data_IF_002093617615
#
_entry.id   IF_002093617615
#
_cell.length_a   1.000
_cell.length_b   1.000
_cell.length_c   1.000
_cell.angle_alpha   90.00
_cell.angle_beta   90.00
_cell.angle_gamma   90.00
#
_symmetry.space_group_name_H-M   'P 1'
#
loop_
_entity.id
_entity.type
_entity.pdbx_description
1 polymer ?
#
# COMPACT_ATOMS: atom_id res chain seq x y z
N UNK A 1 -1.27 -6.34 -9.73
CA UNK A 1 -0.88 -5.70 -11.05
C UNK A 1 1.12 -5.90 -11.23
N UNK A 2 1.47 -5.09 -10.85
CA UNK A 2 3.05 -5.09 -10.69
C UNK A 2 4.20 -6.06 -9.99
N UNK A 3 3.34 -7.14 -9.56
CA UNK A 3 3.69 -8.39 -9.55
C UNK A 3 3.06 -9.96 -10.63
N UNK A 4 1.95 -9.40 -10.91
CA UNK A 4 1.36 -10.11 -12.08
C UNK A 4 1.69 -9.47 -13.37
N UNK A 5 2.05 -8.63 -13.80
CA UNK A 5 1.61 -8.29 -14.81
C UNK A 5 2.72 -7.30 -15.27
N UNK A 6 3.00 -5.56 -15.46
CA UNK A 6 4.68 -5.25 -15.26
C UNK A 6 4.06 -3.91 -15.11
N UNK A 7 5.26 -2.75 -14.97
CA UNK A 7 4.87 -1.58 -14.53
C UNK A 7 4.09 -1.14 -15.68
N UNK A 8 4.82 -1.25 -16.92
CA UNK A 8 4.23 -0.36 -18.11
C UNK A 8 2.63 -0.88 -18.27
N UNK A 9 2.05 -2.25 -18.08
CA UNK A 9 0.37 -2.62 -18.04
C UNK A 9 -0.48 -1.92 -16.67
N UNK A 10 0.89 -1.18 -15.58
CA UNK A 10 -0.06 -0.46 -14.16
C UNK A 10 -0.17 0.43 -15.02
N UNK A 11 1.04 1.60 -15.44
CA UNK A 11 0.94 2.79 -15.57
C UNK A 11 -0.29 3.13 -16.42
N UNK A 12 -0.51 2.19 -17.12
CA UNK A 12 -1.62 1.91 -18.38
C UNK A 12 -3.39 1.61 -17.76
N UNK A 13 -3.29 1.09 -16.81
CA UNK A 13 -4.16 1.00 -16.34
C UNK A 13 -4.99 2.11 -15.32
N UNK A 14 -3.89 2.71 -15.03
CA UNK A 14 -3.83 3.79 -14.13
C UNK A 14 -4.55 5.00 -14.36
N UNK A 15 -4.09 4.66 -15.86
CA UNK A 15 -4.30 5.97 -16.88
C UNK A 15 -6.11 5.68 -17.60
N UNK A 16 -6.64 4.71 -17.40
CA UNK A 16 -8.03 3.91 -18.13
C UNK A 16 -7.33 3.60 -19.29
N UNK A 17 -6.37 3.32 -20.20
CA UNK A 17 -5.72 3.19 -21.19
C UNK A 17 -6.11 1.73 -21.69
N UNK A 18 -5.40 0.83 -20.31
CA UNK A 18 -6.27 -0.46 -20.43
C UNK A 18 -7.60 -0.68 -19.63
N UNK A 19 -8.40 -1.39 -19.85
CA UNK A 19 -9.66 -0.72 -19.10
C UNK A 19 -9.50 -1.93 -17.51
N UNK A 20 -10.57 -1.61 -16.85
CA UNK A 20 -10.57 -2.76 -15.55
C UNK A 20 -11.09 -4.40 -16.33
N UNK A 21 -12.04 -4.24 -17.00
CA UNK A 21 -12.62 -5.63 -17.58
C UNK A 21 -11.20 -6.25 -18.72
N UNK A 22 -10.15 -5.46 -18.76
CA UNK A 22 -8.89 -6.03 -19.51
C UNK A 22 -8.52 -7.14 -18.70
N UNK A 23 -8.42 -8.53 -19.35
CA UNK A 23 -7.90 -9.93 -18.45
C UNK A 23 -6.76 -9.36 -17.81
N UNK A 24 -5.62 -8.77 -18.31
CA UNK A 24 -4.88 -8.24 -17.23
C UNK A 24 -5.16 -8.21 -15.81
N UNK A 25 -6.18 -7.21 -15.45
CA UNK A 25 -6.28 -6.77 -14.60
C UNK A 25 -7.63 -7.34 -14.12
N UNK A 26 -8.41 -8.41 -14.38
CA UNK A 26 -9.48 -9.01 -13.98
C UNK A 26 -8.06 -10.68 -13.40
N UNK A 27 -7.43 -11.22 -13.93
CA UNK A 27 -6.29 -11.93 -13.62
C UNK A 27 -5.94 -11.76 -12.39
N UNK A 28 -5.43 -9.72 -12.05
CA UNK A 28 -4.54 -9.41 -11.12
C UNK A 28 -5.62 -9.49 -9.67
N UNK A 29 -6.83 -8.87 -10.09
CA UNK A 29 -8.21 -9.70 -8.97
C UNK A 29 -8.16 -10.55 -8.60
N UNK A 30 -8.17 -11.57 -9.28
CA UNK A 30 -8.29 -12.93 -9.05
C UNK A 30 -6.92 -13.91 -8.31
N UNK A 31 -6.15 -13.15 -9.17
CA UNK A 31 -4.73 -13.56 -7.98
C UNK A 31 -4.87 -12.92 -6.45
N UNK A 32 -5.40 -12.15 -6.47
CA UNK A 32 -5.61 -11.21 -5.14
C UNK A 32 -6.32 -12.30 -4.19
N UNK A 33 -8.04 -12.85 -5.27
CA UNK A 33 -8.81 -13.36 -4.41
C UNK A 33 -8.51 -14.63 -3.96
N UNK A 34 -7.28 -15.35 -4.56
CA UNK A 34 -6.74 -16.86 -3.92
C UNK A 34 -6.37 -16.94 -2.52
N UNK A 35 -6.01 -15.89 -2.11
CA UNK A 35 -5.84 -15.23 -0.18
C UNK A 35 -6.78 -14.80 -0.08
N UNK A 36 -7.49 -14.04 -0.35
CA UNK A 36 -8.32 -13.30 0.15
C UNK A 36 -9.85 -13.52 0.56
N UNK A 37 -10.09 -14.46 -0.23
CA UNK A 37 -11.40 -15.01 -0.34
C UNK A 37 -11.42 -16.44 0.43
N UNK A 38 -9.92 -17.00 0.65
CA UNK A 38 -9.68 -18.32 1.21
C UNK A 38 -9.81 -18.25 2.85
N UNK A 39 -10.95 -18.66 3.44
CA UNK A 39 -10.85 -18.57 4.96
C UNK A 39 -10.13 -19.21 5.90
N UNK A 40 -9.19 -20.12 5.26
CA UNK A 40 -8.54 -20.79 6.17
C UNK A 40 -7.06 -20.40 5.48
N UNK A 41 -6.79 -18.92 5.25
CA UNK A 41 -5.95 -18.12 4.83
C UNK A 41 -5.79 -16.87 5.61
N UNK A 42 -7.01 -16.66 5.85
CA UNK A 42 -7.24 -15.00 6.31
C UNK A 42 -8.00 -14.86 8.11
N UNK A 43 -7.03 -14.49 8.93
CA UNK A 43 -8.21 -14.30 10.45
C UNK A 43 -9.94 -13.36 10.40
N UNK A 44 -10.98 -14.13 10.27
CA UNK A 44 -11.93 -14.07 10.47
C UNK A 44 -12.59 -14.27 8.88
N UNK A 45 -12.04 -14.71 8.25
CA UNK A 45 -12.33 -15.14 6.88
C UNK A 45 -12.41 -14.10 5.91
N UNK A 46 -13.02 -14.20 4.45
CA UNK A 46 -13.65 -13.21 3.77
C UNK A 46 -14.44 -12.16 4.47
N UNK A 47 -15.38 -12.61 5.63
CA UNK A 47 -15.71 -11.72 5.93
C UNK A 47 -15.48 -10.76 6.67
N UNK A 48 -14.32 -10.72 7.76
CA UNK A 48 -13.07 -10.92 8.30
C UNK A 48 -11.87 -9.47 7.29
N UNK A 49 -11.82 -10.14 5.77
CA UNK A 49 -11.32 -9.21 5.00
C UNK A 49 -11.74 -7.81 4.49
N UNK A 50 -13.38 -8.18 4.71
CA UNK A 50 -14.09 -6.86 3.81
C UNK A 50 -14.18 -5.69 5.24
N UNK A 51 -14.23 -5.99 6.38
CA UNK A 51 -14.77 -5.85 7.58
C UNK A 51 -14.30 -5.23 8.65
N UNK A 52 -12.79 -5.70 9.05
CA UNK A 52 -11.79 -5.42 9.84
C UNK A 52 -11.20 -3.84 9.08
N UNK A 53 -10.92 -2.84 10.33
CA UNK A 53 -10.43 -1.84 10.15
C UNK A 53 -8.50 -2.11 10.11
N UNK A 54 -8.09 -1.71 9.38
CA UNK A 54 -6.68 -1.68 9.01
C UNK A 54 -6.23 -1.63 10.55
N UNK A 55 -6.33 -0.74 11.29
CA UNK A 55 -5.24 -0.52 12.52
C UNK A 55 -5.80 -1.62 13.39
N UNK A 56 -6.75 -2.44 13.25
CA UNK A 56 -7.11 -3.76 14.02
C UNK A 56 -6.50 -4.88 13.46
N UNK A 57 -6.60 -4.67 11.75
CA UNK A 57 -5.97 -6.03 11.36
C UNK A 57 -4.76 -6.99 11.70
N UNK A 58 -3.71 -6.01 12.29
CA UNK A 58 -2.52 -6.78 13.00
C UNK A 58 -2.28 -7.04 14.11
N UNK A 59 -3.76 -7.25 14.70
CA UNK A 59 -3.62 -7.76 16.23
C UNK A 59 -3.43 -9.33 16.28
N UNK A 60 -4.16 -9.92 15.31
CA UNK A 60 -3.99 -11.46 15.04
C UNK A 60 -2.61 -12.52 15.23
N UNK A 61 -1.60 -11.49 15.10
CA UNK A 61 -0.35 -11.63 14.78
C UNK A 61 0.61 -11.80 16.48
N UNK A 62 -0.12 -11.02 17.37
CA UNK A 62 0.23 -10.78 18.95
C UNK A 62 -0.97 -11.42 19.85
N UNK A 63 -1.81 -12.14 18.93
CA UNK A 63 -2.59 -13.66 20.53
C UNK A 63 -2.01 -14.53 20.53
N UNK A 64 -2.20 -15.16 21.48
CA UNK A 64 -1.53 -16.87 22.09
C UNK A 64 -2.87 -17.07 22.46
N UNK A 65 -2.80 -18.77 21.14
CA UNK A 65 -2.18 -18.91 20.24
C UNK A 65 -1.89 -17.89 19.15
N UNK A 66 -1.28 -17.28 17.92
CA UNK A 66 -1.30 -16.21 16.95
C UNK A 66 -2.32 -16.90 16.34
N UNK A 67 -3.46 -15.94 15.75
CA UNK A 67 -4.32 -16.02 14.96
C UNK A 67 -4.20 -16.32 13.39
N UNK A 68 -2.79 -15.35 13.23
CA UNK A 68 -2.50 -15.18 11.92
C UNK A 68 -0.75 -15.49 12.03
N UNK A 69 0.01 -15.34 11.22
CA UNK A 69 1.63 -15.75 11.38
C UNK A 69 2.26 -14.61 10.20
N UNK A 70 1.47 -14.03 9.02
CA UNK A 70 1.90 -13.00 8.78
C UNK A 70 0.67 -11.76 8.37
N UNK A 71 1.38 -10.31 7.76
CA UNK A 71 0.27 -9.23 7.75
C UNK A 71 0.79 -8.55 6.62
N UNK A 72 0.28 -8.21 5.85
CA UNK A 72 0.81 -6.89 4.91
C UNK A 72 -0.50 -6.21 4.44
N UNK A 73 1.11 -5.06 4.79
CA UNK A 73 0.62 -3.77 4.65
C UNK A 73 1.60 -3.03 4.63
N UNK A 74 1.40 -1.48 4.82
CA UNK A 74 2.50 -0.68 4.79
C UNK A 74 3.31 -0.31 5.45
N UNK A 75 4.23 0.52 5.31
CA UNK A 75 5.52 0.74 6.44
C UNK A 75 5.24 2.02 7.72
N UNK A 76 3.82 2.02 7.93
CA UNK A 76 2.94 3.01 9.04
C UNK A 76 2.64 1.56 10.19
N UNK A 77 2.14 0.60 9.82
CA UNK A 77 1.83 -0.60 10.44
C UNK A 77 2.25 -0.59 11.75
N UNK A 78 3.59 -0.53 11.98
CA UNK A 78 3.55 -0.31 13.34
C UNK A 78 3.87 0.50 14.56
N UNK A 79 2.79 1.18 13.85
CA UNK A 79 2.07 2.19 14.78
C UNK A 79 0.91 1.97 15.49
N UNK A 80 0.25 0.75 14.90
CA UNK A 80 -0.92 0.22 15.31
C UNK A 80 -0.66 -1.26 16.01
N UNK A 81 0.62 -1.25 16.50
CA UNK A 81 1.02 -2.66 17.42
C UNK A 81 0.58 -2.73 19.01
N UNK A 82 0.16 -3.69 19.29
CA UNK A 82 0.22 -3.33 20.66
C UNK A 82 1.23 -2.79 21.49
N UNK A 83 0.78 -2.09 22.28
CA UNK A 83 1.84 -1.37 23.32
C UNK A 83 3.10 -2.38 24.12
N UNK A 84 4.28 -1.53 23.87
CA UNK A 84 5.18 -2.72 24.35
C UNK A 84 6.15 -3.81 23.10
N UNK A 85 5.08 -3.75 21.97
CA UNK A 85 5.97 -4.59 20.71
C UNK A 85 7.22 -4.06 20.35
N UNK A 86 8.24 -4.66 20.19
CA UNK A 86 9.93 -4.69 19.44
C UNK A 86 9.87 -4.96 18.23
N UNK A 87 9.54 -4.08 17.28
CA UNK A 87 10.26 -4.30 16.09
C UNK A 87 11.18 -4.95 16.05
N UNK A 88 11.63 -5.77 15.26
CA UNK A 88 13.01 -6.34 14.87
C UNK A 88 13.21 -7.46 15.51
N UNK A 89 12.14 -7.96 16.67
CA UNK A 89 12.24 -9.25 17.75
C UNK A 89 10.96 -9.43 17.38
N UNK A 90 10.04 -9.02 18.10
CA UNK A 90 8.75 -9.81 18.29
C UNK A 90 7.95 -9.83 16.79
N UNK A 91 7.77 -8.53 16.23
CA UNK A 91 7.67 -9.04 14.49
C UNK A 91 9.01 -8.28 13.63
N UNK A 92 9.13 -8.65 12.32
CA UNK A 92 9.90 -8.07 11.90
C UNK A 92 9.57 -7.63 10.49
N UNK A 93 9.83 -7.48 9.26
CA UNK A 93 8.61 -7.01 7.90
C UNK A 93 9.80 -7.98 6.86
N UNK A 94 9.25 -8.82 5.80
CA UNK A 94 10.21 -8.79 4.57
C UNK A 94 9.49 -8.24 3.52
N UNK A 95 10.48 -7.94 2.26
CA UNK A 95 10.05 -7.86 1.10
C UNK A 95 8.72 -8.83 0.36
N UNK A 96 7.59 -8.33 0.06
CA UNK A 96 6.87 -9.18 -0.53
C UNK A 96 7.67 -9.99 -1.79
N UNK A 97 7.66 -11.25 -1.80
CA UNK A 97 7.89 -12.39 -2.91
C UNK A 97 7.38 -11.63 -4.24
N UNK A 98 8.65 -12.04 -5.59
CA UNK A 98 7.96 -12.58 -6.54
C UNK A 98 7.04 -13.20 -6.68
N UNK A 99 6.24 -13.67 -7.41
CA UNK A 99 5.67 -14.72 -7.93
C UNK A 99 6.50 -15.77 -9.01
N UNK A 100 6.53 -16.84 -8.79
CA UNK A 100 7.78 -18.22 -9.48
C UNK A 100 7.12 -17.68 -10.78
N UNK A 101 5.86 -17.79 -11.38
CA UNK A 101 5.55 -17.61 -12.49
C UNK A 101 6.23 -15.95 -13.45
N UNK A 102 6.76 -15.32 -12.50
CA UNK A 102 6.92 -13.98 -13.19
C UNK A 102 7.92 -13.30 -12.47
N UNK A 103 9.35 -13.72 -12.62
CA UNK A 103 10.27 -13.85 -11.79
C UNK A 103 11.29 -12.67 -12.20
N UNK A 104 10.92 -12.41 -13.34
CA UNK A 104 11.72 -10.98 -14.11
C UNK A 104 11.11 -9.35 -13.99
N UNK A 105 9.81 -9.64 -12.79
CA UNK A 105 9.63 -8.38 -12.74
C UNK A 105 10.30 -7.84 -11.57
N UNK A 106 11.23 -8.67 -11.06
CA UNK A 106 12.13 -7.91 -10.13
C UNK A 106 11.25 -7.49 -8.46
N UNK A 107 11.70 -6.42 -8.00
CA UNK A 107 11.47 -6.05 -7.06
C UNK A 107 10.42 -4.94 -6.98
N UNK A 108 9.55 -4.32 -7.78
CA UNK A 108 9.01 -3.46 -7.81
C UNK A 108 8.42 -2.55 -6.26
N UNK A 109 8.47 -1.32 -6.02
CA UNK A 109 8.21 -0.84 -4.94
C UNK A 109 6.80 0.07 -5.07
N UNK A 110 5.64 -0.39 -4.42
CA UNK A 110 4.36 0.24 -4.46
C UNK A 110 4.45 1.12 -3.09
N UNK A 111 3.98 2.44 -3.46
CA UNK A 111 3.89 3.57 -2.38
C UNK A 111 3.10 4.56 -2.52
N UNK A 112 2.80 4.91 -1.46
CA UNK A 112 2.06 6.28 -1.39
C UNK A 112 2.69 7.69 -0.48
N UNK A 113 2.27 8.43 -0.39
CA UNK A 113 2.53 9.47 0.27
C UNK A 113 1.75 10.53 0.92
N UNK A 114 1.99 11.28 1.73
CA UNK A 114 1.17 12.40 2.88
C UNK A 114 1.89 13.77 1.78
N UNK A 115 0.96 14.10 1.19
CA UNK A 115 1.06 15.74 0.32
C UNK A 115 0.63 17.11 0.78
N UNK A 116 1.53 17.68 1.23
CA UNK A 116 1.42 19.29 1.32
C UNK A 116 1.14 20.39 0.83
N UNK A 117 0.63 20.67 0.88
CA UNK A 117 -0.31 21.77 0.22
C UNK A 117 -0.41 23.43 0.92
N UNK A 118 -0.16 24.73 0.07
CA UNK A 118 -0.69 25.69 0.86
C UNK A 118 -1.69 26.05 -0.03
N UNK A 119 -3.14 26.19 0.89
CA UNK A 119 -4.22 26.42 0.86
C UNK A 119 -4.51 27.79 0.84
N UNK A 120 -3.51 28.60 1.89
CA UNK A 120 -4.05 30.06 1.63
C UNK A 120 -2.28 30.63 1.59
N UNK A 121 -1.61 31.07 0.90
CA UNK A 121 -0.78 31.53 0.51
C UNK A 121 -0.23 32.96 1.76
N UNK A 122 0.83 32.46 2.13
CA UNK A 122 1.54 33.53 3.01
C UNK A 122 2.96 33.33 3.19
N UNK A 123 3.76 33.99 3.94
CA UNK A 123 5.48 34.12 3.78
C UNK A 123 5.66 33.26 4.95
N UNK A 124 4.76 32.55 5.68
CA UNK A 124 4.68 31.63 6.86
C UNK A 124 4.93 30.20 6.16
N UNK A 125 3.78 30.15 5.68
CA UNK A 125 3.11 29.16 4.84
C UNK A 125 4.70 28.32 3.86
N UNK A 126 4.77 29.62 2.91
CA UNK A 126 6.45 29.31 2.14
C UNK A 126 7.36 29.32 3.27
N UNK A 127 7.61 29.49 4.17
CA UNK A 127 8.64 29.40 5.24
C UNK A 127 8.67 28.27 6.11
N UNK A 128 7.30 27.05 6.25
CA UNK A 128 7.13 26.04 6.25
C UNK A 128 7.81 24.88 5.36
N UNK A 129 7.03 25.32 4.73
CA UNK A 129 7.21 24.32 3.32
C UNK A 129 8.56 24.12 2.82
N UNK A 130 9.46 25.47 2.46
CA UNK A 130 10.96 24.98 2.54
C UNK A 130 11.49 24.25 3.68
N UNK A 131 11.07 24.05 5.37
CA UNK A 131 11.21 23.64 6.28
C UNK A 131 11.05 22.16 5.69
N UNK A 132 9.61 21.75 5.43
CA UNK A 132 9.92 20.31 5.27
C UNK A 132 10.53 20.04 4.45
N UNK A 133 11.15 20.22 3.62
CA UNK A 133 12.39 20.54 2.15
C UNK A 133 13.84 19.87 2.86
N UNK A 134 13.91 20.57 4.28
CA UNK A 134 15.11 19.77 4.96
C UNK A 134 14.78 18.75 5.50
N UNK A 135 16.28 17.92 5.23
CA UNK A 135 16.69 16.77 6.02
C UNK A 135 16.34 16.52 7.15
N UNK A 136 16.75 18.07 8.17
CA UNK A 136 16.58 17.90 9.85
C UNK A 136 14.85 17.54 9.95
N UNK A 137 14.12 18.32 9.04
CA UNK A 137 12.25 17.98 8.97
C UNK A 137 12.06 16.77 9.14
N UNK A 138 12.64 16.03 7.96
CA UNK A 138 12.72 14.20 8.15
C UNK A 138 13.31 13.59 8.71
N UNK A 139 14.24 14.37 9.63
CA UNK A 139 15.04 13.44 10.46
C UNK A 139 14.45 13.47 11.95
N UNK A 140 13.59 14.56 12.21
CA UNK A 140 12.77 14.56 13.59
C UNK A 140 11.73 13.63 13.19
N UNK A 141 11.19 13.68 12.02
CA UNK A 141 9.80 12.48 11.88
C UNK A 141 10.59 11.28 11.73
N UNK A 142 11.62 11.23 11.36
CA UNK A 142 12.23 9.33 11.11
C UNK A 142 12.58 8.89 13.17
N UNK A 143 12.42 9.46 13.63
CA UNK A 143 12.83 9.61 15.01
C UNK A 143 11.17 9.33 15.74
N UNK A 144 10.39 10.06 15.18
CA UNK A 144 9.03 9.37 15.87
C UNK A 144 8.49 8.19 15.35
N UNK A 145 9.08 7.25 14.20
CA UNK A 145 8.77 5.95 13.56
C UNK A 145 7.47 6.45 12.65
N UNK A 146 7.38 5.41 11.78
CA UNK A 146 5.85 5.37 11.28
C UNK A 146 6.04 6.23 9.68
N UNK A 147 7.53 6.62 9.85
CA UNK A 147 7.75 7.68 8.57
C UNK A 147 8.72 6.95 7.55
N UNK A 148 8.90 7.09 6.86
CA UNK A 148 9.66 7.04 5.32
C UNK A 148 9.93 8.21 4.82
N UNK A 149 11.43 8.14 4.70
CA UNK A 149 12.26 9.94 3.49
C UNK A 149 11.99 9.23 2.30
N UNK A 150 11.53 10.37 1.37
CA UNK A 150 11.77 9.84 0.18
C UNK A 150 13.08 11.12 -0.17
N UNK A 151 14.12 11.46 0.94
CA UNK A 151 14.85 12.22 0.73
C UNK A 151 16.15 11.71 0.84
N UNK A 152 16.75 11.16 -0.13
CA UNK A 152 18.64 10.91 -0.07
C UNK A 152 19.14 11.32 0.93
N UNK A 153 19.06 12.45 1.10
CA UNK A 153 20.54 13.46 2.01
C UNK A 153 20.09 13.37 3.74
N UNK A 154 19.36 12.52 3.77
CA UNK A 154 19.17 12.29 5.18
C UNK A 154 20.25 11.59 5.76
N UNK A 155 19.93 11.69 7.24
CA UNK A 155 21.19 10.56 8.04
C UNK A 155 20.30 9.61 8.33
N UNK A 156 20.77 8.35 7.78
CA UNK A 156 19.99 6.82 7.88
C UNK A 156 19.88 6.38 9.34
N UNK A 157 20.60 7.51 10.09
CA UNK A 157 20.78 6.45 11.47
C UNK A 157 20.02 7.50 12.51
N UNK A 158 18.81 8.19 11.79
CA UNK A 158 17.94 8.82 12.47
C UNK A 158 16.27 7.85 12.49
N UNK A 159 17.06 6.87 11.59
CA UNK A 159 15.54 5.83 12.08
C UNK A 159 15.37 4.85 13.33
N UNK A 160 14.33 5.23 13.64
CA UNK A 160 13.88 4.52 15.06
C UNK A 160 14.34 3.55 15.55
N UNK A 161 14.31 2.41 14.57
CA UNK A 161 14.73 1.11 14.38
C UNK A 161 15.09 0.98 13.28
N UNK A 162 16.18 -0.66 13.18
CA UNK A 162 16.46 -1.19 12.08
C UNK A 162 15.66 -1.58 11.02
N UNK A 163 14.38 -1.58 11.27
CA UNK A 163 13.42 -2.46 10.35
C UNK A 163 12.92 -1.01 9.69
N UNK A 164 12.49 0.13 10.04
CA UNK A 164 12.37 1.15 9.53
C UNK A 164 13.73 1.83 8.73
N UNK A 165 14.32 1.44 9.37
CA UNK A 165 16.04 1.90 8.29
C UNK A 165 15.87 0.92 7.01
N UNK A 166 15.97 -0.53 7.37
CA UNK A 166 15.54 -1.15 5.54
C UNK A 166 14.47 -0.99 5.24
N UNK A 167 13.51 -0.04 5.28
CA UNK A 167 12.44 -0.42 4.59
C UNK A 167 12.95 0.95 4.12
N UNK A 168 13.50 2.24 4.62
CA UNK A 168 13.95 3.41 3.99
C UNK A 168 14.87 3.13 3.08
N UNK A 169 15.78 2.26 3.30
CA UNK A 169 17.04 1.85 2.20
C UNK A 169 16.23 1.58 0.71
N UNK A 170 14.85 0.18 1.16
CA UNK A 170 14.08 -0.26 0.29
C UNK A 170 13.45 0.79 -0.52
N UNK A 171 13.12 1.92 -0.39
CA UNK A 171 12.42 3.21 -0.87
C UNK A 171 13.83 3.98 -1.64
N UNK A 172 14.79 4.22 -0.94
CA UNK A 172 15.78 5.03 -1.58
C UNK A 172 16.41 4.22 -2.46
N UNK A 173 16.62 2.96 -2.51
CA UNK A 173 17.57 2.22 -3.70
C UNK A 173 16.17 1.50 -4.63
N UNK A 174 15.32 1.96 -5.26
CA UNK A 174 14.18 1.07 -6.01
C UNK A 174 14.38 1.54 -6.87
N UNK A 175 14.84 0.59 -7.58
CA UNK A 175 15.10 0.80 -9.31
C UNK A 175 13.38 0.88 -9.78
N UNK A 176 12.46 0.33 -9.75
CA UNK A 176 11.22 0.59 -10.52
C UNK A 176 9.97 1.12 -8.98
N UNK A 177 9.61 2.26 -9.02
CA UNK A 177 9.05 2.46 -8.18
C UNK A 177 7.34 2.82 -8.84
N UNK A 178 6.15 2.48 -8.05
CA UNK A 178 4.89 2.91 -8.57
C UNK A 178 4.23 3.79 -7.39
N UNK A 179 3.70 5.10 -8.07
CA UNK A 179 2.03 5.51 -6.51
C UNK A 179 1.23 4.54 -6.92
N UNK A 180 0.35 4.43 -5.70
CA UNK A 180 -0.60 3.72 -5.53
C UNK A 180 -1.42 4.49 -6.64
N UNK A 181 -2.14 3.20 -7.65
CA UNK A 181 -2.91 3.42 -8.58
C UNK A 181 -4.11 4.49 -7.82
N UNK A 182 -4.66 3.36 -6.63
CA UNK A 182 -6.23 3.90 -6.52
C UNK A 182 -5.93 5.68 -5.97
N UNK A 183 -4.77 6.44 -5.89
CA UNK A 183 -4.53 7.54 -5.76
C UNK A 183 -4.54 8.61 -6.58
N UNK A 184 -4.11 7.75 -7.67
CA UNK A 184 -3.82 8.63 -9.21
C UNK A 184 -4.68 8.68 -9.60
N UNK A 185 -6.21 7.66 -9.46
CA UNK A 185 -7.25 7.62 -10.20
C UNK A 185 -8.35 9.03 -9.75
N UNK A 186 -8.99 9.55 -10.33
CA UNK A 186 -10.39 10.04 -9.84
C UNK A 186 -10.61 9.91 -8.95
N UNK A 187 -11.08 10.37 -7.99
CA UNK A 187 -11.77 9.76 -6.70
C UNK A 187 -12.57 9.35 -6.62
N UNK A 188 -13.87 9.05 -7.48
CA UNK A 188 -14.70 8.22 -7.76
C UNK A 188 -14.78 7.32 -7.97
N UNK A 189 -13.46 7.05 -9.05
CA UNK A 189 -12.75 5.92 -8.93
C UNK A 189 -12.30 5.01 -8.19
N UNK A 190 -10.88 5.66 -7.63
CA UNK A 190 -9.75 4.85 -6.74
C UNK A 190 -10.52 4.84 -5.30
N UNK A 191 -11.29 5.62 -4.69
CA UNK A 191 -11.21 6.20 -3.71
C UNK A 191 -13.02 5.44 -3.36
N UNK A 192 -13.53 5.53 -4.33
CA UNK A 192 -15.80 5.02 -4.59
C UNK A 192 -15.49 3.51 -5.32
N UNK A 193 -15.58 3.53 -6.70
CA UNK A 193 -15.96 2.40 -7.21
C UNK A 193 -14.47 1.04 -6.95
N UNK A 194 -13.66 1.39 -7.06
CA UNK A 194 -12.68 0.31 -7.27
C UNK A 194 -12.60 0.08 -5.37
N UNK A 195 -12.58 0.76 -4.75
CA UNK A 195 -12.62 0.43 -3.04
C UNK A 195 -14.18 -0.19 -2.92
N UNK A 196 -14.91 0.02 -3.02
CA UNK A 196 -16.57 -0.78 -3.09
C UNK A 196 -16.65 -2.12 -3.79
N UNK A 197 -16.22 -2.03 -4.80
CA UNK A 197 -15.61 -2.98 -5.67
C UNK A 197 -14.86 -4.25 -5.36
N UNK A 198 -13.95 -3.97 -4.80
CA UNK A 198 -13.06 -4.92 -4.14
C UNK A 198 -13.40 -5.50 -2.67
N UNK A 199 -14.48 -4.50 -2.45
CA UNK A 199 -14.75 -4.94 -1.01
C UNK A 199 -15.72 -6.41 -1.44
N UNK A 200 -17.22 -6.20 -2.71
CA UNK A 200 -17.74 -6.94 -3.20
C UNK A 200 -17.08 -8.10 -3.97
N UNK A 201 -15.80 -7.85 -4.31
CA UNK A 201 -15.06 -9.23 -4.76
C UNK A 201 -15.11 -10.00 -3.79
N UNK A 202 -14.72 -9.68 -2.44
CA UNK A 202 -14.05 -10.50 -1.34
C UNK A 202 -15.34 -10.87 -0.88
N UNK A 203 -16.64 -10.61 -0.72
CA UNK A 203 -17.61 -10.64 -0.17
C UNK A 203 -18.73 -11.47 -1.44
N UNK A 204 -17.99 -12.00 -2.47
CA UNK A 204 -18.17 -13.18 -2.95
C UNK A 204 -18.71 -12.38 -5.05
N UNK A 205 -18.79 -11.65 -5.31
CA UNK A 205 -18.39 -11.71 -6.70
C UNK A 205 -17.39 -11.43 -7.37
N UNK A 206 -17.44 -11.93 -8.75
CA UNK A 206 -16.13 -12.59 -9.38
C UNK A 206 -15.82 -11.27 -9.34
N UNK A 207 -14.41 -11.31 -10.16
CA UNK A 207 -13.70 -10.38 -10.50
C UNK A 207 -13.98 -9.96 -11.91
N UNK A 208 -14.74 -10.41 -12.75
CA UNK A 208 -15.05 -9.81 -13.84
C UNK A 208 -16.51 -9.03 -13.61
N UNK A 209 -16.95 -9.53 -13.28
CA UNK A 209 -18.76 -8.53 -12.68
C UNK A 209 -17.96 -6.98 -12.07
N UNK A 210 -16.92 -7.01 -10.52
CA UNK A 210 -16.46 -6.39 -10.34
C UNK A 210 -15.71 -5.24 -11.22
N UNK A 211 -14.88 -5.94 -12.16
CA UNK A 211 -14.29 -5.18 -12.54
C UNK A 211 -15.51 -4.16 -14.06
N UNK A 212 -16.23 -4.70 -14.63
CA UNK A 212 -17.47 -4.54 -15.17
C UNK A 212 -18.13 -3.41 -14.48
N UNK A 213 -18.33 -3.67 -13.34
CA UNK A 213 -18.81 -2.43 -12.52
C UNK A 213 -17.74 -1.06 -12.51
N UNK A 214 -16.73 -1.58 -12.28
CA UNK A 214 -15.51 0.03 -12.15
C UNK A 214 -15.40 0.46 -13.58
N UNK A 215 -15.00 -0.44 -14.15
CA UNK A 215 -15.41 0.21 -15.67
C UNK A 215 -16.40 1.23 -15.94
N UNK A 216 -17.67 0.13 -15.94
CA UNK A 216 -18.82 1.36 -16.34
C UNK A 216 -19.32 2.44 -15.32
N UNK A 217 -18.68 2.76 -14.22
CA UNK A 217 -18.40 4.18 -13.63
C UNK A 217 -16.90 5.10 -14.12
N UNK A 218 -16.29 4.50 -15.02
CA UNK A 218 -15.35 5.31 -15.17
C UNK A 218 -15.62 5.67 -16.75
N UNK A 219 -16.43 5.31 -17.23
CA UNK A 219 -16.76 5.66 -18.55
C UNK A 219 -18.13 6.82 -17.92
N UNK A 220 -18.52 6.69 -17.20
CA UNK A 220 -19.50 7.86 -16.77
C UNK A 220 -19.11 9.07 -16.08
N UNK A 221 -17.68 8.92 -16.30
CA UNK A 221 -16.88 10.38 -15.59
C UNK A 221 -16.93 10.99 -17.00
N UNK A 222 -17.17 12.18 -16.66
CA UNK A 222 -17.34 13.36 -17.94
C UNK A 222 -16.37 14.50 -17.26
#
# INVERSE_FOLDING_TARGET
MLRTQSPDTYDKWVTNEIKFTDPAVVGAIDEFGKFAKNDAYVDGGAAGVASTDFRDSPKGLFTTPPKCYMHRQASFIPSFFPEGTKVGTDADFFYFPPFASKPDLGRPVLGAGTLVSITKDSKAARAFIEYLKMPLAHELFMKDGGFLTPLKTVNQDAYINDAAKKQGDILATATTFRFDGSDLMPGKIGAGAFWTGMVDFVGGKSAADVAAGIQKAWDEIK
#
